data_IF_765579591890
#
_entry.id   IF_765579591890
#
_cell.length_a   1.000
_cell.length_b   1.000
_cell.length_c   1.000
_cell.angle_alpha   90.00
_cell.angle_beta   90.00
_cell.angle_gamma   90.00
#
_symmetry.space_group_name_H-M   'P 1'
#
loop_
_entity.id
_entity.type
_entity.pdbx_description
1 polymer ?
#
# COMPACT_ATOMS: atom_id res chain seq x y z
N UNK A 1 59.84 -44.90 11.51
CA UNK A 1 61.05 -43.53 11.59
C UNK A 1 60.61 -42.50 9.80
N UNK A 2 59.95 -41.48 9.98
CA UNK A 2 60.15 -39.72 9.37
C UNK A 2 58.81 -39.20 9.75
N UNK A 3 59.22 -38.03 9.72
CA UNK A 3 58.56 -36.72 10.13
C UNK A 3 57.71 -36.42 9.00
N UNK A 4 56.50 -35.42 9.66
CA UNK A 4 55.72 -34.80 8.57
C UNK A 4 56.10 -33.54 7.45
N UNK A 5 55.44 -33.37 6.34
CA UNK A 5 55.88 -32.13 5.77
C UNK A 5 54.28 -31.55 5.24
N UNK A 6 54.13 -29.86 5.57
CA UNK A 6 53.84 -29.21 4.47
C UNK A 6 52.48 -29.32 3.70
N UNK A 7 51.72 -28.25 4.99
CA UNK A 7 50.40 -26.90 4.14
C UNK A 7 51.36 -26.57 3.05
N UNK A 8 49.89 -27.13 2.09
CA UNK A 8 49.53 -25.99 1.13
C UNK A 8 47.99 -25.62 0.68
N UNK A 9 48.10 -24.29 1.20
CA UNK A 9 46.80 -23.88 0.98
C UNK A 9 46.67 -23.33 -0.31
N UNK A 10 46.32 -23.63 -1.35
CA UNK A 10 45.96 -22.83 -3.20
C UNK A 10 44.97 -21.85 -2.85
N UNK A 11 45.17 -20.77 -2.36
CA UNK A 11 44.51 -19.64 -2.99
C UNK A 11 44.14 -19.54 -4.08
N UNK A 12 43.04 -19.64 -4.78
CA UNK A 12 42.60 -19.06 -5.99
C UNK A 12 41.83 -18.06 -5.57
N UNK A 13 42.28 -16.43 -5.97
CA UNK A 13 41.47 -15.60 -5.63
C UNK A 13 41.27 -14.89 -6.83
N UNK A 14 39.83 -14.52 -7.34
CA UNK A 14 39.09 -14.05 -8.30
C UNK A 14 39.73 -13.39 -9.24
N UNK A 15 39.17 -13.79 -10.46
CA UNK A 15 38.66 -12.58 -11.75
C UNK A 15 37.56 -13.15 -12.46
N UNK A 16 36.12 -12.50 -12.61
CA UNK A 16 35.49 -13.14 -13.11
C UNK A 16 34.00 -12.40 -12.74
N UNK A 17 33.46 -11.26 -13.43
CA UNK A 17 32.72 -10.06 -14.15
C UNK A 17 31.59 -9.76 -12.94
N UNK A 18 32.26 -8.73 -11.89
CA UNK A 18 31.35 -8.11 -11.60
C UNK A 18 29.65 -7.59 -12.67
N UNK A 19 28.89 -8.82 -12.76
CA UNK A 19 27.66 -8.49 -13.92
C UNK A 19 26.87 -7.37 -12.73
N UNK A 20 27.12 -6.08 -13.49
CA UNK A 20 25.84 -4.79 -12.42
C UNK A 20 24.93 -5.66 -11.85
N UNK A 21 24.41 -5.62 -10.35
CA UNK A 21 23.45 -5.84 -10.02
C UNK A 21 22.33 -4.78 -10.67
N UNK A 22 21.77 -4.43 -11.92
CA UNK A 22 20.47 -3.96 -12.41
C UNK A 22 19.37 -4.66 -11.37
N UNK A 23 19.46 -3.72 -9.95
CA UNK A 23 18.37 -4.38 -9.37
C UNK A 23 17.21 -3.96 -10.24
N UNK A 24 15.93 -4.67 -10.04
CA UNK A 24 14.38 -4.77 -10.45
C UNK A 24 14.21 -4.30 -8.57
N UNK A 25 14.04 -3.10 -8.70
CA UNK A 25 13.21 -2.54 -7.57
C UNK A 25 13.49 -0.89 -7.36
N UNK A 26 14.47 -0.08 -8.11
CA UNK A 26 14.80 1.56 -7.76
C UNK A 26 12.87 2.25 -8.92
N UNK A 27 13.30 3.42 -8.61
CA UNK A 27 12.33 4.31 -9.47
C UNK A 27 13.13 4.20 -11.03
N UNK A 28 12.19 4.41 -11.72
CA UNK A 28 12.54 4.94 -13.33
C UNK A 28 12.79 5.99 -13.46
N UNK A 29 13.27 7.17 -13.66
CA UNK A 29 13.76 8.47 -13.41
C UNK A 29 13.85 9.16 -15.01
N UNK A 30 13.70 9.97 -14.80
CA UNK A 30 12.82 10.81 -16.59
C UNK A 30 14.03 10.90 -17.17
N UNK A 31 14.10 10.26 -18.68
CA UNK A 31 15.34 10.52 -19.33
C UNK A 31 15.92 11.82 -19.42
N UNK A 32 16.92 12.73 -19.51
CA UNK A 32 17.36 13.57 -19.47
C UNK A 32 17.20 14.12 -20.61
N UNK A 33 17.08 13.04 -22.04
CA UNK A 33 16.70 13.84 -23.31
C UNK A 33 15.23 14.46 -23.25
N UNK A 34 14.48 13.63 -22.12
CA UNK A 34 13.12 14.03 -22.74
C UNK A 34 12.54 14.79 -20.73
N UNK A 35 13.84 15.32 -20.72
CA UNK A 35 14.02 16.51 -19.31
C UNK A 35 13.58 18.07 -19.46
N UNK A 36 13.58 18.10 -20.79
CA UNK A 36 12.89 19.68 -21.36
C UNK A 36 11.79 20.04 -20.59
N UNK A 37 10.94 19.00 -20.31
CA UNK A 37 9.64 18.69 -19.59
C UNK A 37 10.01 19.23 -18.06
N UNK A 38 9.87 20.35 -17.64
CA UNK A 38 10.06 20.48 -16.26
C UNK A 38 9.20 20.08 -15.18
N UNK A 39 9.56 20.34 -13.69
CA UNK A 39 8.26 20.10 -13.06
C UNK A 39 7.59 20.34 -13.01
N UNK A 40 6.07 19.93 -13.97
CA UNK A 40 5.16 20.83 -14.50
C UNK A 40 5.16 21.42 -16.07
N UNK A 41 5.97 20.56 -16.90
CA UNK A 41 5.60 21.04 -18.24
C UNK A 41 5.29 19.62 -19.29
N UNK A 42 3.84 20.23 -19.98
CA UNK A 42 3.98 20.30 -21.24
C UNK A 42 4.14 18.63 -21.85
N UNK A 43 4.10 17.62 -21.45
CA UNK A 43 3.88 16.08 -22.19
C UNK A 43 2.99 15.65 -22.32
N UNK A 44 1.74 16.26 -21.57
CA UNK A 44 0.25 15.77 -21.77
C UNK A 44 0.43 15.10 -20.60
N UNK A 45 1.61 14.29 -19.87
CA UNK A 45 1.37 13.43 -19.24
C UNK A 45 0.48 14.44 -17.95
N UNK A 46 0.09 13.46 -16.73
CA UNK A 46 -0.78 13.59 -15.58
C UNK A 46 0.69 13.93 -14.54
N UNK A 47 0.55 14.39 -13.15
CA UNK A 47 1.44 14.27 -12.28
C UNK A 47 1.04 13.91 -11.15
N UNK A 48 0.76 12.61 -10.24
CA UNK A 48 0.48 12.33 -9.20
C UNK A 48 1.15 12.53 -7.87
N UNK A 49 1.00 13.64 -7.28
CA UNK A 49 1.84 13.79 -6.15
C UNK A 49 1.65 13.16 -4.83
N UNK A 50 2.62 12.10 -4.40
CA UNK A 50 2.50 11.30 -3.08
C UNK A 50 3.36 12.28 -1.89
N UNK A 51 2.85 12.05 -0.56
CA UNK A 51 3.46 12.53 0.29
C UNK A 51 4.08 11.17 0.96
N UNK A 52 4.80 10.60 1.73
CA UNK A 52 5.80 9.60 2.21
C UNK A 52 5.81 9.21 3.84
N UNK A 53 5.85 8.27 4.44
CA UNK A 53 6.30 8.25 5.59
C UNK A 53 6.42 6.74 5.30
N UNK A 54 7.87 6.53 6.11
CA UNK A 54 8.42 5.53 6.15
C UNK A 54 9.32 5.10 6.97
N UNK A 55 9.10 3.65 7.30
CA UNK A 55 9.82 2.79 8.63
C UNK A 55 11.40 2.28 7.44
N UNK A 56 11.10 2.23 6.45
CA UNK A 56 12.53 1.78 5.39
C UNK A 56 13.80 2.51 5.87
N UNK A 57 15.44 1.97 5.69
CA UNK A 57 16.58 2.58 5.85
C UNK A 57 16.48 3.16 4.51
N UNK A 58 16.85 4.34 4.50
CA UNK A 58 17.11 5.26 3.46
C UNK A 58 18.31 4.36 2.53
N UNK A 59 18.03 4.47 1.11
CA UNK A 59 19.72 4.09 0.09
C UNK A 59 20.16 4.88 -0.93
N UNK A 60 21.02 4.82 -1.22
CA UNK A 60 21.82 5.89 -1.42
C UNK A 60 21.41 6.50 -2.82
N UNK A 61 20.60 7.84 -3.35
CA UNK A 61 20.49 8.17 -4.69
C UNK A 61 19.02 7.65 -4.96
N UNK A 62 18.05 8.90 -5.84
CA UNK A 62 17.07 10.25 -5.33
C UNK A 62 16.08 9.64 -4.21
N UNK A 63 15.94 9.55 -3.19
CA UNK A 63 15.07 9.19 -2.42
C UNK A 63 14.74 7.48 -2.70
N UNK A 64 15.36 6.65 -2.70
CA UNK A 64 15.22 4.80 -2.74
C UNK A 64 15.53 5.01 -1.48
N UNK A 65 14.59 3.87 -0.80
CA UNK A 65 14.57 2.87 0.42
C UNK A 65 14.69 1.70 0.70
N UNK A 66 15.08 0.83 1.06
CA UNK A 66 15.95 0.21 1.12
C UNK A 66 14.67 -1.29 1.64
N UNK A 67 15.04 -2.45 1.49
CA UNK A 67 14.20 -3.28 2.61
C UNK A 67 14.42 -3.22 3.94
N UNK A 68 15.36 -2.96 4.53
CA UNK A 68 16.11 -2.73 5.59
C UNK A 68 15.03 -1.52 7.00
N UNK A 69 15.17 -1.92 7.83
CA UNK A 69 14.37 -1.19 9.34
C UNK A 69 14.95 -0.23 9.54
N UNK A 70 14.30 1.02 9.91
CA UNK A 70 14.77 2.39 10.44
C UNK A 70 14.40 1.95 11.58
N UNK A 71 15.00 3.17 12.38
CA UNK A 71 14.82 3.66 13.92
C UNK A 71 13.37 4.34 14.49
N UNK A 72 13.64 5.35 13.32
CA UNK A 72 12.58 6.29 13.05
C UNK A 72 12.05 6.75 11.64
N UNK A 73 10.76 7.03 11.99
CA UNK A 73 9.83 7.39 10.27
C UNK A 73 11.30 8.47 9.93
N UNK A 74 11.00 8.25 8.39
CA UNK A 74 11.92 9.29 7.33
C UNK A 74 10.40 9.81 6.31
N UNK A 75 10.45 10.57 6.04
CA UNK A 75 9.52 11.50 5.22
C UNK A 75 9.82 11.92 3.94
N UNK A 76 8.92 12.03 2.76
CA UNK A 76 9.21 12.84 1.70
C UNK A 76 8.25 12.91 0.67
N UNK A 77 8.36 14.02 -0.21
CA UNK A 77 7.89 14.08 -1.14
C UNK A 77 7.50 13.71 -2.38
N UNK A 78 7.27 12.72 -3.15
CA UNK A 78 7.40 12.36 -4.85
C UNK A 78 6.77 12.71 -5.46
N UNK A 79 6.53 13.22 -7.19
CA UNK A 79 5.94 13.47 -7.74
C UNK A 79 6.34 12.32 -9.57
N UNK A 80 5.52 11.80 -9.63
CA UNK A 80 5.05 10.77 -10.45
C UNK A 80 4.20 10.70 -11.84
N UNK A 81 4.89 10.52 -12.84
CA UNK A 81 4.29 10.66 -14.09
C UNK A 81 3.40 10.27 -13.91
N UNK A 82 2.16 9.93 -14.74
CA UNK A 82 1.26 9.63 -15.24
C UNK A 82 1.23 9.69 -16.79
N UNK A 83 1.63 8.71 -17.64
CA UNK A 83 1.35 8.85 -18.96
C UNK A 83 -0.06 9.10 -19.57
N UNK A 84 0.19 9.52 -20.83
CA UNK A 84 -0.88 10.20 -21.41
C UNK A 84 -1.73 8.94 -22.24
N UNK A 85 -0.83 7.62 -22.65
CA UNK A 85 -1.81 6.08 -22.53
C UNK A 85 -1.88 5.68 -22.15
N UNK A 86 -2.02 6.20 -20.29
CA UNK A 86 -2.29 5.04 -19.41
C UNK A 86 -3.89 4.43 -19.77
N UNK A 87 -3.64 3.17 -19.12
CA UNK A 87 -4.58 2.45 -19.26
C UNK A 87 -4.63 2.13 -17.39
N UNK A 88 -6.31 1.96 -16.81
CA UNK A 88 -6.58 1.77 -15.58
C UNK A 88 -6.37 0.54 -15.37
N UNK A 89 -5.92 0.22 -14.48
CA UNK A 89 -5.17 -0.55 -13.16
C UNK A 89 -4.00 -0.87 -14.11
N UNK A 90 -3.46 -0.49 -14.81
CA UNK A 90 -1.73 -0.67 -14.89
C UNK A 90 -0.69 -0.22 -14.85
N UNK A 91 0.64 -0.41 -14.89
CA UNK A 91 1.65 0.48 -14.52
C UNK A 91 2.31 0.48 -16.10
N UNK A 92 2.57 1.65 -16.62
CA UNK A 92 3.30 1.28 -17.98
C UNK A 92 4.77 1.45 -17.06
N UNK A 93 5.43 0.74 -17.50
CA UNK A 93 7.11 0.65 -16.46
C UNK A 93 7.73 0.85 -17.68
N UNK A 94 9.34 1.36 -17.73
CA UNK A 94 10.47 1.43 -18.52
C UNK A 94 10.94 -0.16 -17.92
N UNK A 95 11.55 -0.77 -19.05
CA UNK A 95 12.38 -1.72 -18.97
C UNK A 95 14.11 -1.21 -18.26
N UNK A 96 13.90 -0.03 -18.22
CA UNK A 96 15.29 0.55 -17.43
C UNK A 96 15.14 1.33 -16.12
N UNK A 97 15.78 1.51 -15.86
CA UNK A 97 16.21 3.21 -14.98
C UNK A 97 15.83 4.42 -15.50
N UNK A 98 15.84 4.77 -16.45
CA UNK A 98 14.99 5.54 -17.85
C UNK A 98 13.79 5.28 -18.30
N UNK A 99 13.00 6.44 -18.02
CA UNK A 99 11.42 5.96 -18.10
C UNK A 99 11.52 7.74 -19.14
N UNK A 100 10.75 7.47 -20.52
CA UNK A 100 9.53 8.20 -21.25
C UNK A 100 8.34 8.81 -20.20
N UNK A 101 8.22 9.69 -19.54
CA UNK A 101 7.15 10.07 -18.76
C UNK A 101 5.73 10.57 -20.03
N UNK A 102 5.93 10.18 -21.36
CA UNK A 102 4.92 10.24 -22.55
C UNK A 102 4.82 8.89 -22.85
N UNK A 103 5.02 7.27 -22.09
CA UNK A 103 4.85 6.48 -22.21
C UNK A 103 4.60 5.81 -20.97
N UNK A 104 5.22 5.92 -19.62
CA UNK A 104 5.99 5.08 -18.62
C UNK A 104 5.54 6.17 -17.39
N UNK A 105 5.74 5.58 -16.31
CA UNK A 105 5.34 5.69 -14.93
C UNK A 105 6.53 6.40 -14.78
N UNK A 106 7.00 7.54 -14.82
CA UNK A 106 8.40 8.06 -14.14
C UNK A 106 8.81 8.54 -12.73
N UNK A 107 9.43 8.47 -11.99
CA UNK A 107 10.29 9.50 -10.94
C UNK A 107 10.06 10.90 -11.43
N UNK A 108 9.57 11.55 -11.35
CA UNK A 108 9.72 13.42 -12.18
C UNK A 108 10.20 14.34 -10.75
N UNK A 109 10.24 13.87 -9.70
CA UNK A 109 10.67 15.23 -8.40
C UNK A 109 10.71 14.08 -7.12
N UNK A 110 11.75 14.47 -6.13
CA UNK A 110 11.65 13.57 -5.11
C UNK A 110 11.83 14.74 -3.99
N UNK A 111 11.74 14.98 -2.92
CA UNK A 111 12.22 15.67 -1.91
C UNK A 111 12.25 15.10 -0.36
N UNK A 112 13.08 15.06 0.42
CA UNK A 112 12.81 14.67 1.61
C UNK A 112 12.21 15.87 2.53
N UNK A 113 11.16 15.89 2.82
CA UNK A 113 11.02 16.69 4.48
C UNK A 113 11.47 16.45 5.43
N UNK A 114 11.95 17.23 6.63
CA UNK A 114 12.57 17.47 7.46
C UNK A 114 11.74 16.57 8.51
N UNK A 115 10.33 16.51 8.52
CA UNK A 115 9.95 15.35 9.99
C UNK A 115 8.53 15.44 9.34
N UNK A 116 7.43 14.94 10.50
CA UNK A 116 6.39 14.70 10.35
C UNK A 116 5.25 16.17 10.58
N UNK A 117 5.42 17.02 11.17
CA UNK A 117 5.06 18.53 10.93
C UNK A 117 5.34 18.84 9.31
N UNK A 118 6.03 18.87 8.93
CA UNK A 118 6.20 19.12 7.13
C UNK A 118 5.54 18.45 6.48
N UNK A 119 5.25 16.95 6.95
CA UNK A 119 4.17 16.13 5.98
C UNK A 119 2.89 16.57 6.50
N UNK A 120 2.65 17.04 7.52
CA UNK A 120 1.33 17.51 8.23
C UNK A 120 0.74 18.56 7.16
N UNK A 121 1.74 19.62 7.21
CA UNK A 121 1.75 20.77 6.10
C UNK A 121 1.54 20.79 5.47
N UNK A 122 2.50 19.57 4.63
CA UNK A 122 2.26 19.53 3.08
C UNK A 122 1.04 18.79 2.92
N UNK A 123 0.08 17.67 3.30
CA UNK A 123 -1.33 17.64 3.27
C UNK A 123 -2.36 18.81 3.90
N UNK A 124 -1.93 19.17 4.40
CA UNK A 124 -3.32 19.99 4.68
C UNK A 124 -3.11 21.08 3.55
N UNK A 125 -1.97 21.27 2.96
CA UNK A 125 -2.09 23.02 1.78
C UNK A 125 -2.27 22.19 0.54
N UNK A 126 -2.36 20.70 0.40
CA UNK A 126 -2.90 20.02 -0.43
C UNK A 126 -4.47 19.47 -0.50
N UNK A 127 -4.88 19.58 0.72
CA UNK A 127 -6.33 19.66 0.86
C UNK A 127 -7.05 20.87 0.54
N UNK A 128 -8.37 20.30 0.42
CA UNK A 128 -9.41 21.19 -0.37
C UNK A 128 -10.74 21.10 0.54
N UNK A 129 -11.44 21.58 0.81
CA UNK A 129 -13.28 21.67 1.69
C UNK A 129 -13.64 20.26 0.71
N UNK A 130 -14.45 19.37 1.37
CA UNK A 130 -15.04 18.10 1.12
C UNK A 130 -13.80 17.14 0.43
N UNK A 131 -12.34 17.42 0.48
CA UNK A 131 -11.34 16.09 0.26
C UNK A 131 -10.88 15.70 1.39
N UNK A 132 -11.02 14.56 1.02
CA UNK A 132 -10.05 13.41 2.03
C UNK A 132 -8.64 12.88 1.69
N UNK A 133 -7.39 13.13 2.87
CA UNK A 133 -6.30 12.67 3.06
C UNK A 133 -6.84 11.33 2.76
N UNK A 134 -6.00 10.84 1.80
CA UNK A 134 -5.61 9.11 2.19
C UNK A 134 -4.23 8.63 2.34
N UNK A 135 -4.67 7.64 3.47
CA UNK A 135 -3.52 6.93 3.91
C UNK A 135 -3.42 5.33 3.41
N UNK A 136 -2.87 5.11 2.34
CA UNK A 136 -2.70 3.84 1.88
C UNK A 136 -0.94 3.17 2.31
N UNK A 137 -1.33 1.57 3.15
CA UNK A 137 -0.33 0.69 3.14
C UNK A 137 -0.35 -0.05 2.18
N UNK A 138 1.10 -0.15 1.91
CA UNK A 138 1.23 -1.14 0.99
C UNK A 138 1.26 -2.44 1.68
N UNK A 139 0.86 -4.42 0.72
CA UNK A 139 0.71 -5.15 1.27
C UNK A 139 2.64 -5.87 1.13
N UNK A 140 2.38 -7.58 1.13
CA UNK A 140 3.63 -7.90 0.61
C UNK A 140 4.05 -7.93 0.19
N UNK A 141 5.12 -8.23 0.06
CA UNK A 141 6.60 -8.32 -1.50
C UNK A 141 6.70 -7.02 -2.45
N UNK A 142 6.71 -5.84 -1.52
CA UNK A 142 6.83 -4.97 -1.96
C UNK A 142 7.70 -4.15 -1.99
N UNK A 143 8.76 -3.43 -2.55
CA UNK A 143 9.57 -2.62 -2.91
C UNK A 143 9.18 -1.46 -2.45
N UNK A 144 10.17 0.05 -2.43
CA UNK A 144 9.96 0.94 -1.93
C UNK A 144 8.64 1.94 -3.26
N UNK A 145 9.87 1.65 -4.63
CA UNK A 145 9.10 2.01 -5.62
C UNK A 145 8.29 1.51 -6.40
N UNK A 146 8.17 0.28 -6.39
CA UNK A 146 6.83 -0.70 -6.57
C UNK A 146 5.63 -0.24 -6.09
N UNK A 147 5.52 0.05 -4.86
CA UNK A 147 4.18 0.60 -3.86
C UNK A 147 4.01 1.62 -4.03
N UNK A 148 5.24 2.92 -4.03
CA UNK A 148 5.07 4.53 -4.42
C UNK A 148 4.02 4.30 -5.61
N UNK A 149 4.83 3.44 -7.23
CA UNK A 149 4.19 3.39 -8.31
C UNK A 149 2.56 3.14 -8.12
N UNK A 150 2.35 1.85 -7.23
CA UNK A 150 1.03 1.48 -7.27
C UNK A 150 -0.03 2.10 -6.36
N UNK A 151 0.24 3.08 -5.66
CA UNK A 151 -0.38 4.33 -4.62
C UNK A 151 -0.98 4.93 -5.66
N UNK A 152 0.32 5.44 -6.55
CA UNK A 152 0.03 6.78 -7.40
C UNK A 152 -0.97 6.59 -8.63
N UNK A 153 -0.76 5.46 -8.98
CA UNK A 153 -1.69 4.70 -10.26
C UNK A 153 -3.36 4.54 -9.24
N UNK A 154 -3.47 3.96 -7.78
CA UNK A 154 -4.74 3.57 -7.75
C UNK A 154 -4.87 5.02 -7.41
N UNK A 155 -4.43 6.25 -7.12
CA UNK A 155 -4.67 7.94 -6.59
C UNK A 155 -5.41 8.20 -7.78
N UNK A 156 -4.83 8.39 -9.19
CA UNK A 156 -5.21 8.73 -10.36
C UNK A 156 -6.11 7.62 -10.83
N UNK A 157 -6.61 6.82 -11.07
CA UNK A 157 -7.34 5.93 -11.47
C UNK A 157 -8.40 6.22 -11.05
N UNK A 158 -8.64 6.58 -9.54
CA UNK A 158 -9.97 6.54 -8.58
C UNK A 158 -10.15 8.15 -8.67
N UNK A 159 -9.18 8.73 -9.09
CA UNK A 159 -9.39 10.24 -9.28
C UNK A 159 -9.52 11.01 -8.18
N UNK A 160 -8.75 10.26 -7.01
CA UNK A 160 -8.52 11.13 -5.45
C UNK A 160 -7.98 12.26 -5.23
N UNK A 161 -9.21 13.19 -5.25
CA UNK A 161 -8.76 14.69 -5.67
C UNK A 161 -7.53 15.15 -4.06
N UNK A 162 -8.03 14.81 -2.73
CA UNK A 162 -7.36 15.39 -1.62
C UNK A 162 -5.76 14.81 -1.58
N UNK A 163 -5.42 14.91 -0.26
CA UNK A 163 -3.52 14.29 -0.25
C UNK A 163 -3.53 13.10 -0.22
N UNK A 164 -2.46 12.15 -0.95
CA UNK A 164 -2.21 10.74 -1.05
C UNK A 164 -1.15 11.28 -0.32
N UNK A 165 -1.37 10.25 1.04
CA UNK A 165 -0.10 9.70 2.02
C UNK A 165 0.81 7.94 1.85
N UNK A 166 1.48 7.64 1.14
CA UNK A 166 2.02 6.41 1.23
C UNK A 166 2.47 6.18 2.24
N UNK A 167 2.05 5.42 3.20
CA UNK A 167 2.84 4.56 4.57
C UNK A 167 3.61 3.34 3.71
N UNK A 168 5.17 3.14 3.98
CA UNK A 168 5.91 2.44 3.17
C UNK A 168 6.49 1.38 4.61
N UNK A 169 6.26 0.90 4.70
CA UNK A 169 6.71 -0.54 5.58
C UNK A 169 7.97 -1.51 5.18
N UNK A 170 8.79 -1.57 6.00
CA UNK A 170 9.75 -2.36 5.08
C UNK A 170 10.15 -3.85 5.12
N UNK A 171 9.06 -4.52 3.93
CA UNK A 171 9.11 -5.02 3.10
C UNK A 171 10.36 -5.42 2.49
N UNK A 172 10.53 -7.14 2.49
CA UNK A 172 12.06 -7.80 1.95
C UNK A 172 11.93 -7.48 0.70
N UNK A 173 10.46 -7.10 -0.44
CA UNK A 173 10.55 -7.57 -1.22
C UNK A 173 10.81 -8.92 -2.13
N UNK A 174 10.60 -9.84 -1.34
CA UNK A 174 10.99 -11.49 -1.66
C UNK A 174 9.98 -12.00 -1.28
N UNK A 175 9.14 -13.02 -2.25
CA UNK A 175 8.65 -13.77 -2.27
C UNK A 175 8.52 -15.09 -1.60
N UNK A 176 9.92 -15.18 -1.13
CA UNK A 176 9.86 -16.38 0.00
C UNK A 176 10.84 -15.51 1.32
N UNK A 177 10.38 -14.58 1.73
CA UNK A 177 10.56 -13.86 3.10
C UNK A 177 9.38 -13.25 3.53
N UNK A 178 8.39 -14.17 3.85
CA UNK A 178 6.79 -13.75 4.78
C UNK A 178 7.01 -13.73 6.20
N UNK A 179 7.89 -14.52 6.65
CA UNK A 179 8.03 -13.85 8.26
C UNK A 179 8.67 -12.62 8.30
N UNK A 180 9.72 -12.34 7.34
CA UNK A 180 10.75 -10.92 7.39
C UNK A 180 9.41 -9.55 7.61
N UNK A 181 8.41 -10.02 6.11
CA UNK A 181 7.70 -9.34 6.03
C UNK A 181 6.77 -8.73 7.49
N UNK A 182 5.84 -10.29 7.91
CA UNK A 182 5.36 -10.38 8.83
C UNK A 182 5.74 -9.48 10.50
N UNK A 183 7.16 -9.63 10.30
CA UNK A 183 7.55 -9.24 11.83
C UNK A 183 8.07 -7.25 11.61
N UNK A 184 8.32 -7.15 9.76
CA UNK A 184 8.30 -6.42 9.53
C UNK A 184 6.91 -5.15 9.79
N UNK A 185 5.87 -5.73 9.36
CA UNK A 185 4.44 -5.18 9.77
C UNK A 185 4.38 -4.53 11.58
N UNK A 186 4.72 -5.86 11.98
CA UNK A 186 4.29 -5.63 13.69
C UNK A 186 5.27 -4.37 14.13
N UNK A 187 6.80 -4.14 13.83
CA UNK A 187 7.65 -3.28 13.30
C UNK A 187 6.90 -2.18 13.28
N UNK A 188 6.63 -2.08 12.08
CA UNK A 188 5.90 -0.78 11.82
C UNK A 188 4.92 0.20 12.67
N UNK A 189 4.05 -0.47 13.25
CA UNK A 189 2.71 -0.11 13.85
C UNK A 189 2.95 0.50 14.84
N UNK A 190 3.99 0.98 15.24
CA UNK A 190 4.35 2.07 15.98
C UNK A 190 4.25 3.46 15.54
N UNK A 191 5.01 3.70 14.46
CA UNK A 191 5.31 4.52 13.77
C UNK A 191 3.95 4.53 12.83
N UNK A 192 3.29 3.96 12.38
CA UNK A 192 1.88 3.97 11.81
C UNK A 192 0.94 5.14 13.02
N UNK A 193 0.94 4.20 13.93
CA UNK A 193 -0.03 5.06 15.02
C UNK A 193 0.87 6.43 15.34
N UNK A 194 2.08 7.05 15.08
CA UNK A 194 2.24 8.26 15.42
C UNK A 194 2.04 8.50 14.30
N UNK A 195 2.10 8.64 13.09
CA UNK A 195 1.37 9.44 11.83
C UNK A 195 0.17 9.54 12.51
N UNK A 196 -0.65 8.51 12.17
CA UNK A 196 -2.11 8.78 12.41
C UNK A 196 -2.69 9.37 13.42
N UNK A 197 -2.17 9.60 14.76
CA UNK A 197 -2.34 10.25 16.26
C UNK A 197 -2.25 11.68 15.10
N UNK A 198 -1.41 11.94 14.77
CA UNK A 198 -0.87 13.34 13.99
C UNK A 198 -1.58 14.21 12.94
N UNK A 199 -1.83 13.23 12.01
CA UNK A 199 -3.23 13.62 11.03
C UNK A 199 -4.43 13.61 11.44
N UNK A 200 -5.01 12.52 12.52
CA UNK A 200 -6.51 12.86 12.94
C UNK A 200 -6.70 13.60 14.29
N UNK A 201 -5.42 14.69 14.90
CA UNK A 201 -5.77 15.86 15.63
C UNK A 201 -5.41 16.84 15.00
N UNK A 202 -5.76 16.77 13.31
CA UNK A 202 -5.80 18.22 12.66
C UNK A 202 -6.47 18.55 12.07
N UNK A 203 -7.58 19.61 12.37
CA UNK A 203 -8.61 20.40 12.41
C UNK A 203 -8.67 20.41 10.80
N UNK A 204 -9.95 20.29 10.03
CA UNK A 204 -9.88 20.49 8.66
C UNK A 204 -9.41 19.45 7.50
N UNK A 205 -8.84 18.84 8.29
CA UNK A 205 -7.87 17.50 7.67
C UNK A 205 -8.69 15.91 7.83
N UNK A 206 -9.69 15.60 6.87
CA UNK A 206 -10.58 14.12 6.81
C UNK A 206 -9.29 13.02 6.45
N UNK A 207 -9.45 11.82 7.30
CA UNK A 207 -8.61 10.72 6.72
C UNK A 207 -9.25 9.30 6.67
N UNK A 208 -8.60 9.27 5.24
CA UNK A 208 -9.28 7.89 5.38
C UNK A 208 -7.94 6.79 5.30
N UNK A 209 -8.14 5.18 5.60
CA UNK A 209 -7.61 4.67 5.77
C UNK A 209 -7.56 3.39 4.55
N UNK A 210 -6.60 2.81 4.17
CA UNK A 210 -6.40 1.89 2.79
C UNK A 210 -5.13 0.82 2.73
N UNK A 211 -5.25 -0.28 3.40
CA UNK A 211 -4.67 -1.28 3.54
C UNK A 211 -4.73 -2.39 2.59
N UNK A 212 -3.86 -3.03 1.65
CA UNK A 212 -3.36 -3.77 1.18
C UNK A 212 -3.10 -5.31 1.52
N UNK A 213 -3.42 -6.13 1.39
CA UNK A 213 -3.29 -7.20 2.03
C UNK A 213 -2.76 -7.51 3.74
N UNK A 214 -1.52 -7.83 3.55
CA UNK A 214 -1.04 -7.11 4.95
C UNK A 214 -0.33 -6.16 5.66
N UNK A 215 -0.80 -4.73 4.16
CA UNK A 215 -1.00 -3.58 4.98
C UNK A 215 -2.35 -3.28 5.96
N UNK A 216 -3.47 -4.07 5.55
CA UNK A 216 -4.44 -4.79 6.59
C UNK A 216 -4.38 -4.83 7.75
N UNK A 217 -3.48 -5.86 8.10
CA UNK A 217 -2.73 -6.37 9.15
C UNK A 217 -2.32 -5.63 9.89
N UNK A 218 -1.73 -4.43 9.04
CA UNK A 218 -0.63 -3.27 10.04
C UNK A 218 -1.57 -2.30 10.67
N UNK A 219 -2.91 -2.19 9.85
CA UNK A 219 -3.62 -1.02 10.00
C UNK A 219 -4.73 -1.84 11.20
N UNK A 220 -5.24 -2.69 11.03
CA UNK A 220 -5.61 -3.46 12.35
C UNK A 220 -4.86 -3.52 13.62
N UNK A 221 -3.86 -4.08 13.60
CA UNK A 221 -3.04 -4.24 14.45
C UNK A 221 -2.51 -2.15 15.20
N UNK A 222 -2.26 -1.41 14.65
CA UNK A 222 -2.28 0.08 14.98
C UNK A 222 -3.75 0.71 15.79
N UNK A 223 -4.64 0.30 15.07
CA UNK A 223 -5.68 0.55 15.46
C UNK A 223 -6.39 0.34 16.53
N UNK A 224 -5.78 -1.49 16.87
CA UNK A 224 -5.52 -1.95 18.31
C UNK A 224 -5.38 -1.16 19.26
N UNK A 225 -3.90 -0.73 19.35
CA UNK A 225 -2.77 -0.30 19.53
C UNK A 225 -3.40 1.50 20.13
N UNK A 226 -4.25 1.83 19.76
CA UNK A 226 -4.61 3.52 19.27
C UNK A 226 -5.66 3.25 20.36
N UNK A 227 -6.68 2.51 20.09
CA UNK A 227 -7.44 1.88 21.05
C UNK A 227 -6.97 1.49 22.82
N UNK A 228 -6.30 0.78 23.00
CA UNK A 228 -5.53 0.13 24.12
C UNK A 228 -4.87 1.24 24.94
N UNK A 229 -4.59 1.98 24.27
CA UNK A 229 -3.71 3.17 24.81
C UNK A 229 -4.31 4.47 25.30
N UNK A 230 -5.89 4.18 25.03
CA UNK A 230 -7.00 4.91 25.46
C UNK A 230 -7.32 6.46 24.81
N UNK A 231 -6.94 6.32 23.25
CA UNK A 231 -7.13 6.84 22.48
C UNK A 231 -7.83 6.76 21.47
N UNK A 232 -9.07 5.85 22.20
CA UNK A 232 -10.33 5.24 21.11
C UNK A 232 -10.83 6.71 19.97
N UNK A 233 -11.52 7.19 21.21
CA UNK A 233 -12.21 8.46 20.33
C UNK A 233 -11.68 9.24 19.47
N UNK A 234 -9.81 8.82 18.82
CA UNK A 234 -9.54 9.72 18.17
C UNK A 234 -9.79 8.89 16.78
N UNK A 235 -10.27 7.78 16.76
CA UNK A 235 -10.48 6.91 15.75
C UNK A 235 -12.12 7.36 15.02
N UNK A 236 -12.47 7.62 15.81
CA UNK A 236 -14.01 8.51 15.30
C UNK A 236 -13.97 9.53 14.40
N UNK A 237 -12.18 9.93 14.17
CA UNK A 237 -12.13 10.60 13.09
C UNK A 237 -11.80 10.47 11.87
N UNK A 238 -11.55 9.02 11.76
CA UNK A 238 -11.58 8.64 10.70
C UNK A 238 -12.54 8.39 9.37
N UNK A 239 -12.58 9.10 8.16
CA UNK A 239 -13.85 9.25 7.15
C UNK A 239 -13.79 7.87 7.04
N UNK A 240 -13.16 6.82 6.71
CA UNK A 240 -13.29 5.53 6.17
C UNK A 240 -12.54 4.60 6.53
N UNK A 241 -12.18 3.81 6.88
CA UNK A 241 -11.62 2.38 7.02
C UNK A 241 -11.13 1.30 5.66
N UNK A 242 -10.83 1.04 4.38
CA UNK A 242 -10.81 0.36 3.49
C UNK A 242 -9.71 -1.21 3.84
N UNK A 243 -9.86 -2.13 4.12
CA UNK A 243 -9.21 -3.38 3.76
C UNK A 243 -9.55 -4.05 2.26
N UNK A 244 -8.39 -4.07 1.50
CA UNK A 244 -8.25 -4.79 0.47
C UNK A 244 -7.25 -6.11 0.40
N UNK A 245 -8.14 -7.58 0.08
CA UNK A 245 -7.61 -8.49 0.68
C UNK A 245 -6.79 -8.79 1.44
N UNK A 246 -7.22 -8.41 2.86
CA UNK A 246 -6.43 -8.27 4.17
C UNK A 246 -6.19 -9.71 3.98
N UNK A 247 -5.00 -10.08 4.70
CA UNK A 247 -3.98 -11.21 5.15
C UNK A 247 -4.45 -11.57 6.57
N UNK A 248 -5.50 -11.92 7.03
CA UNK A 248 -5.58 -11.70 8.25
C UNK A 248 -6.70 -12.90 8.63
N UNK A 249 -6.10 -13.56 9.73
CA UNK A 249 -7.06 -14.86 10.31
C UNK A 249 -8.32 -14.49 10.83
N UNK A 250 -9.44 -14.77 10.19
CA UNK A 250 -10.69 -14.61 10.67
C UNK A 250 -10.76 -14.43 12.52
N UNK A 251 -10.29 -15.50 13.03
CA UNK A 251 -10.04 -15.31 14.22
C UNK A 251 -9.31 -14.05 15.19
N UNK A 252 -7.96 -13.74 15.10
CA UNK A 252 -7.69 -12.50 14.92
C UNK A 252 -8.44 -10.92 14.44
N UNK A 253 -8.73 -11.46 13.47
CA UNK A 253 -9.58 -10.24 13.10
C UNK A 253 -10.74 -9.62 14.37
N UNK A 254 -11.39 -10.54 14.76
CA UNK A 254 -12.36 -10.87 15.80
C UNK A 254 -11.81 -10.31 16.74
N UNK A 255 -10.84 -10.96 17.64
CA UNK A 255 -10.21 -10.23 18.46
C UNK A 255 -9.47 -8.93 18.40
N UNK A 256 -9.30 -8.52 17.11
CA UNK A 256 -8.91 -7.39 17.51
C UNK A 256 -10.10 -5.99 17.30
N UNK A 257 -11.42 -6.42 16.54
CA UNK A 257 -12.07 -5.70 16.82
C UNK A 257 -12.72 -5.74 18.35
N UNK A 258 -12.92 -6.77 18.59
CA UNK A 258 -13.21 -6.91 20.26
C UNK A 258 -12.78 -5.89 20.68
N UNK A 259 -11.23 -6.03 20.76
CA UNK A 259 -10.39 -4.64 21.58
C UNK A 259 -10.48 -3.31 21.32
N UNK A 260 -11.05 -3.30 20.07
CA UNK A 260 -11.29 -1.77 19.08
C UNK A 260 -12.82 -1.23 19.88
N UNK A 261 -13.76 -2.46 20.47
CA UNK A 261 -14.96 -2.05 21.10
C UNK A 261 -15.39 -1.93 20.01
N UNK A 262 -15.60 -1.13 19.15
CA UNK A 262 -16.31 -0.55 17.91
C UNK A 262 -15.49 -0.49 16.71
N UNK A 263 -15.80 -0.32 15.45
CA UNK A 263 -14.81 -0.38 14.04
C UNK A 263 -14.85 0.87 13.82
N UNK A 264 -13.87 1.71 13.62
CA UNK A 264 -14.51 3.13 13.20
C UNK A 264 -15.17 3.25 11.45
N UNK A 265 -16.18 3.92 11.61
CA UNK A 265 -17.74 3.88 10.75
C UNK A 265 -17.39 4.71 9.32
N UNK A 266 -17.34 4.37 8.29
CA UNK A 266 -17.46 3.06 7.42
C UNK A 266 -16.40 2.38 7.55
N UNK A 267 -16.57 1.01 8.27
CA UNK A 267 -15.84 -0.06 7.68
C UNK A 267 -16.03 -0.97 6.94
N UNK A 268 -15.12 -0.76 5.74
CA UNK A 268 -15.13 -1.72 4.45
C UNK A 268 -13.76 -2.76 4.35
N UNK A 269 -14.23 -4.20 3.99
CA UNK A 269 -13.85 -5.31 3.09
C UNK A 269 -13.81 -5.53 2.03
N UNK A 270 -12.82 -5.18 1.22
CA UNK A 270 -13.06 -6.06 0.10
C UNK A 270 -12.42 -6.94 -0.09
N UNK A 271 -12.82 -8.34 -0.74
CA UNK A 271 -12.64 -9.78 -0.61
C UNK A 271 -12.88 -9.95 -2.33
N UNK A 272 -11.83 -11.33 -2.75
CA UNK A 272 -12.15 -11.94 -4.09
C UNK A 272 -11.92 -13.59 -3.88
N UNK A 273 -12.74 -14.28 -3.58
CA UNK A 273 -12.33 -15.69 -2.89
C UNK A 273 -11.76 -16.84 -4.10
N UNK A 274 -11.52 -16.28 -5.32
CA UNK A 274 -11.08 -16.50 -5.89
C UNK A 274 -9.07 -16.20 -6.05
N UNK A 275 -8.76 -15.74 -4.95
CA UNK A 275 -7.91 -15.25 -4.61
C UNK A 275 -6.32 -16.28 -4.26
N UNK A 276 -5.86 -16.21 -5.13
CA UNK A 276 -4.76 -17.42 -5.26
C UNK A 276 -3.64 -17.06 -4.03
N UNK A 277 -3.51 -15.91 -3.44
CA UNK A 277 -1.85 -15.49 -2.84
C UNK A 277 -2.89 -15.73 -1.10
N UNK A 278 -3.87 -15.50 -0.67
CA UNK A 278 -4.51 -15.73 0.26
C UNK A 278 -4.47 -17.16 0.50
N UNK A 279 -4.48 -18.08 -0.11
CA UNK A 279 -4.61 -20.26 -0.35
C UNK A 279 -3.42 -20.15 -0.03
N UNK A 280 -1.99 -19.26 -0.65
CA UNK A 280 -0.73 -19.52 -0.09
C UNK A 280 -0.70 -19.10 1.29
N UNK A 281 -0.49 -18.05 1.79
CA UNK A 281 -0.80 -17.68 3.48
C UNK A 281 -1.11 -18.95 4.22
N UNK A 282 -2.80 -19.36 3.86
CA UNK A 282 -2.95 -19.94 4.38
C UNK A 282 -2.06 -21.24 4.71
N UNK A 283 -1.50 -22.11 3.57
CA UNK A 283 -0.72 -22.89 3.85
C UNK A 283 1.06 -23.20 4.80
N UNK A 284 1.45 -21.82 4.63
CA UNK A 284 2.36 -21.27 5.17
C UNK A 284 2.41 -20.78 6.70
N UNK A 285 0.85 -20.41 7.67
CA UNK A 285 0.32 -20.30 8.73
C UNK A 285 -0.48 -21.07 8.99
N UNK A 286 -0.30 -22.13 8.76
CA UNK A 286 -0.55 -23.78 9.44
C UNK A 286 -2.56 -24.63 9.43
N UNK A 287 -3.21 -23.28 8.27
CA UNK A 287 -3.91 -24.13 7.37
C UNK A 287 -5.31 -23.57 7.86
N UNK A 288 -5.37 -22.57 9.07
CA UNK A 288 -6.37 -21.53 9.14
C UNK A 288 -7.18 -20.28 8.15
N UNK A 289 -8.52 -20.38 8.16
CA UNK A 289 -8.99 -19.58 6.89
C UNK A 289 -8.95 -18.44 7.06
N UNK A 290 -8.17 -17.81 5.89
CA UNK A 290 -7.98 -16.24 5.92
C UNK A 290 -9.53 -15.80 5.56
N UNK A 291 -9.14 -14.12 6.19
CA UNK A 291 -10.79 -13.03 5.97
C UNK A 291 -11.10 -13.37 4.98
N UNK A 292 -11.80 -13.65 4.24
CA UNK A 292 -12.92 -13.95 3.32
C UNK A 292 -13.13 -14.85 2.55
N UNK A 293 -13.48 -16.03 3.10
CA UNK A 293 -13.73 -17.11 3.10
C UNK A 293 -16.03 -17.16 3.32
N UNK A 294 -16.32 -17.42 2.57
CA UNK A 294 -18.36 -17.90 2.39
C UNK A 294 -18.40 -17.44 4.08
N UNK A 295 -17.80 -18.33 4.87
CA UNK A 295 -18.50 -18.56 6.14
C UNK A 295 -18.40 -17.28 6.82
N UNK A 296 -17.17 -16.23 6.46
CA UNK A 296 -16.68 -15.16 6.69
C UNK A 296 -17.49 -13.79 6.82
N UNK A 297 -18.18 -14.07 5.90
CA UNK A 297 -19.03 -13.17 5.09
C UNK A 297 -20.14 -12.49 6.55
N UNK A 298 -20.77 -13.52 6.79
CA UNK A 298 -22.03 -13.04 7.80
C UNK A 298 -21.38 -13.39 8.86
N UNK A 299 -20.34 -13.66 9.47
CA UNK A 299 -19.44 -13.03 10.39
C UNK A 299 -19.02 -11.49 10.79
N UNK A 300 -18.60 -10.81 9.69
CA UNK A 300 -17.82 -9.66 9.25
C UNK A 300 -19.65 -8.72 9.05
N UNK A 301 -20.08 -9.06 8.75
CA UNK A 301 -21.58 -8.34 9.01
C UNK A 301 -21.84 -7.94 10.58
N UNK A 302 -22.24 -9.35 11.14
CA UNK A 302 -21.98 -9.01 12.37
C UNK A 302 -21.14 -8.11 13.35
N UNK A 303 -20.21 -7.79 12.92
CA UNK A 303 -18.66 -6.73 13.29
C UNK A 303 -19.47 -5.20 12.36
N UNK A 304 -20.24 -5.11 12.10
CA UNK A 304 -20.46 -4.02 11.25
C UNK A 304 -19.94 -3.26 10.23
N UNK A 305 -18.99 -4.02 9.71
CA UNK A 305 -18.20 -4.46 8.31
C UNK A 305 -18.90 -4.33 6.94
N UNK A 306 -18.83 -3.16 6.11
CA UNK A 306 -19.07 -3.30 5.17
C UNK A 306 -18.57 -4.52 3.88
N UNK A 307 -19.13 -5.29 3.42
CA UNK A 307 -18.36 -6.22 2.78
C UNK A 307 -18.43 -6.14 1.10
N UNK A 308 -17.31 -5.92 0.45
CA UNK A 308 -17.25 -5.97 -1.53
C UNK A 308 -16.86 -7.12 -1.62
N UNK A 309 -17.68 -7.88 -2.50
CA UNK A 309 -17.38 -9.00 -2.73
C UNK A 309 -16.98 -9.30 -4.42
N UNK A 310 -15.71 -9.38 -5.35
CA UNK A 310 -15.52 -8.99 -6.37
C UNK A 310 -15.16 -10.48 -7.04
N UNK A 311 -15.80 -11.60 -6.35
CA UNK A 311 -14.91 -13.11 -6.81
C UNK A 311 -15.85 -13.55 -8.20
N UNK A 312 -16.64 -12.52 -8.77
CA UNK A 312 -17.47 -12.91 -10.11
C UNK A 312 -16.65 -11.99 -11.19
N UNK A 313 -15.76 -11.14 -10.47
CA UNK A 313 -14.94 -10.13 -11.58
C UNK A 313 -13.58 -11.20 -11.98
N UNK A 314 -14.36 -11.30 -13.26
CA UNK A 314 -12.75 -12.17 -14.43
C UNK A 314 -11.74 -11.66 -14.98
N UNK A 315 -10.79 -11.38 -13.96
CA UNK A 315 -9.44 -11.04 -14.66
C UNK A 315 -8.30 -11.49 -14.80
N UNK A 316 -7.42 -11.43 -16.01
CA UNK A 316 -6.48 -12.03 -16.76
C UNK A 316 -5.30 -11.60 -16.12
N UNK A 317 -5.40 -11.30 -14.70
CA UNK A 317 -4.37 -11.30 -13.49
C UNK A 317 -4.11 -11.42 -12.00
N UNK A 318 -3.46 -11.02 -11.57
CA UNK A 318 -3.85 -11.41 -10.15
C UNK A 318 -5.08 -10.93 -9.53
N UNK A 319 -5.76 -12.08 -8.68
CA UNK A 319 -6.94 -11.39 -7.90
C UNK A 319 -6.74 -11.30 -6.46
N UNK A 320 -5.70 -10.93 -6.32
CA UNK A 320 -5.06 -10.78 -5.10
C UNK A 320 -5.04 -8.69 -4.35
N UNK A 321 -5.48 -8.22 -5.81
CA UNK A 321 -5.78 -6.75 -5.62
C UNK A 321 -6.37 -6.10 -6.78
N UNK A 322 -7.59 -7.12 -7.45
CA UNK A 322 -8.44 -6.27 -8.18
C UNK A 322 -8.76 -5.09 -8.02
N UNK A 323 -8.98 -4.56 -6.95
CA UNK A 323 -9.21 -2.78 -6.67
C UNK A 323 -8.32 -2.33 -7.56
N UNK A 324 -7.11 -2.43 -7.46
CA UNK A 324 -5.86 -1.58 -8.22
C UNK A 324 -5.60 -2.54 -9.26
N UNK A 325 -6.28 -3.26 -10.16
CA UNK A 325 -5.69 -4.08 -11.13
C UNK A 325 -6.47 -3.87 -12.15
N UNK A 326 -7.59 -4.41 -11.75
CA UNK A 326 -8.44 -4.86 -12.90
C UNK A 326 -9.38 -3.70 -12.92
N UNK A 327 -9.72 -3.04 -14.56
CA UNK A 327 -10.16 -1.91 -14.74
C UNK A 327 -12.22 -1.80 -14.48
N UNK A 328 -12.08 -3.18 -14.44
CA UNK A 328 -13.81 -3.47 -13.91
C UNK A 328 -13.94 -3.51 -12.43
N UNK A 329 -13.38 -3.70 -11.98
CA UNK A 329 -13.37 -3.39 -10.07
C UNK A 329 -13.17 -2.02 -10.10
N UNK A 330 -12.34 -1.12 -10.77
CA UNK A 330 -11.97 0.33 -10.48
C UNK A 330 -13.14 1.13 -10.90
N UNK A 331 -13.82 0.67 -12.13
CA UNK A 331 -14.48 1.66 -12.63
C UNK A 331 -16.09 1.28 -11.80
N UNK A 332 -16.71 0.14 -11.05
CA UNK A 332 -17.17 -0.03 -10.35
C UNK A 332 -17.61 0.68 -8.98
N UNK A 333 -16.15 0.44 -8.54
CA UNK A 333 -16.09 1.13 -6.84
C UNK A 333 -16.35 2.17 -6.85
N UNK A 334 -15.67 3.67 -8.09
CA UNK A 334 -15.88 4.58 -8.52
C UNK A 334 -17.24 4.58 -8.65
N UNK A 335 -18.37 4.21 -9.56
CA UNK A 335 -19.53 4.38 -9.45
C UNK A 335 -20.04 4.56 -8.46
N UNK A 336 -19.84 3.38 -7.63
CA UNK A 336 -20.67 3.36 -6.28
C UNK A 336 -20.10 4.40 -5.38
N UNK A 337 -19.01 5.14 -5.43
CA UNK A 337 -18.64 6.29 -4.58
C UNK A 337 -19.34 7.14 -5.33
N UNK A 338 -19.34 8.24 -6.76
CA UNK A 338 -19.96 8.84 -6.90
C UNK A 338 -21.17 9.07 -7.42
N UNK A 339 -22.09 7.76 -7.00
CA UNK A 339 -23.89 7.78 -6.65
C UNK A 339 -24.10 8.00 -5.36
N UNK A 340 -23.00 8.24 -4.36
CA UNK A 340 -23.38 8.17 -3.05
C UNK A 340 -24.08 7.01 -2.91
N UNK A 341 -24.24 5.59 -3.18
CA UNK A 341 -24.94 5.13 -3.02
C UNK A 341 -24.75 3.84 -1.90
N UNK A 342 -24.00 4.22 -0.84
CA UNK A 342 -24.58 3.36 0.23
C UNK A 342 -25.56 3.89 1.08
N UNK A 343 -26.43 3.55 0.70
CA UNK A 343 -27.57 3.62 0.82
C UNK A 343 -28.05 2.25 1.23
N UNK A 344 -29.04 1.66 2.54
CA UNK A 344 -29.37 0.80 3.21
C UNK A 344 -29.71 -0.61 2.99
N UNK A 345 -29.34 -1.08 1.39
CA UNK A 345 -29.86 -2.32 1.02
C UNK A 345 -28.74 -3.44 0.41
N UNK A 346 -28.14 -4.28 0.25
CA UNK A 346 -27.62 -5.33 -0.60
C UNK A 346 -27.63 -4.45 -2.17
N UNK A 347 -26.06 -4.24 -2.59
CA UNK A 347 -26.45 -4.24 -3.80
C UNK A 347 -25.52 -4.93 -4.81
N UNK A 348 -25.98 -5.80 -5.83
CA UNK A 348 -25.46 -6.59 -6.66
C UNK A 348 -25.19 -5.33 -8.01
N UNK A 349 -24.00 -5.35 -8.55
CA UNK A 349 -24.11 -4.81 -9.89
C UNK A 349 -23.01 -5.60 -10.12
N UNK A 350 -24.00 -6.56 -11.85
CA UNK A 350 -23.09 -7.45 -12.12
C UNK A 350 -22.73 -8.60 -11.55
N UNK A 351 -21.16 -9.05 -11.99
CA UNK A 351 -20.70 -10.15 -11.05
C UNK A 351 -20.27 -9.29 -9.53
N UNK A 352 -20.69 -7.97 -9.11
CA UNK A 352 -19.75 -8.08 -7.81
C UNK A 352 -21.67 -7.77 -7.00
N UNK A 353 -21.40 -8.38 -5.75
CA UNK A 353 -21.70 -8.22 -4.59
C UNK A 353 -21.73 -7.38 -3.70
N UNK A 354 -22.01 -6.13 -3.15
CA UNK A 354 -22.05 -5.24 -1.64
C UNK A 354 -23.21 -5.66 -1.13
N UNK A 355 -22.72 -6.26 -0.19
CA UNK A 355 -23.33 -6.49 1.21
C UNK A 355 -22.92 -5.30 2.23
N UNK A 356 -23.99 -4.44 2.58
CA UNK A 356 -23.46 -3.73 3.69
C UNK A 356 -24.32 -4.03 5.15
N UNK A 357 -23.03 -3.92 5.95
CA UNK A 357 -23.35 -4.38 7.12
C UNK A 357 -24.78 -3.44 8.25
N UNK A 358 -25.40 -3.71 8.58
CA UNK A 358 -26.53 -3.32 8.60
C UNK A 358 -26.21 -3.63 10.24
#
# INVERSE_FOLDING_TARGET
MRTPTRRHFIALASAGAVAGCGGQGGFSVVDPDHAGAGVGADVGAGVQQLLVATTRTADPAPIAYGAGRAKTLDFARLAISIPPNHKVGQIERSRGSRADPARHFALTGAETLPDLEALVTAARAASTPGQEAVVFVHGYNNGFAKAAYRHAQVAWDYELKGPQIHFSWSSAANPFEYTYDRDSVLIARDALATLLRRLLREDGLRVSLVGHSMGGLLIMETLRQIALSGDRALLDRLSATTLISPDIDMDLFRAQAHALGHLPQPFTVAIAQNDRLLRLSSGLSGGAARLGSVEDLDQLEGLGVFVVDMTGIADTGSNHFLPGTSASAIALIKGLRDADALAPQSLSVGPVSIKLGG
#
